data_IF_105385018096
#
_entry.id   IF_105385018096
#
_cell.length_a   1.000
_cell.length_b   1.000
_cell.length_c   1.000
_cell.angle_alpha   90.00
_cell.angle_beta   90.00
_cell.angle_gamma   90.00
#
_symmetry.space_group_name_H-M   'P 1'
#
loop_
_entity.id
_entity.type
_entity.pdbx_description
1 polymer ?
#
# COMPACT_ATOMS: atom_id res chain seq x y z
N UNK A 1 -33.41 -10.05 45.24
CA UNK A 1 -34.29 -10.61 43.02
C UNK A 1 -33.31 -10.74 42.38
N UNK A 2 -33.58 -11.96 42.44
CA UNK A 2 -32.37 -12.19 41.31
C UNK A 2 -33.56 -12.45 40.07
N UNK A 3 -32.87 -12.44 38.63
CA UNK A 3 -33.17 -12.87 37.36
C UNK A 3 -31.84 -13.03 36.46
N UNK A 4 -31.48 -14.33 36.79
CA UNK A 4 -30.39 -15.42 36.04
C UNK A 4 -31.30 -15.13 34.21
N UNK A 5 -30.65 -15.02 33.30
CA UNK A 5 -31.19 -15.60 31.97
C UNK A 5 -29.74 -16.19 31.40
N UNK A 6 -29.59 -17.59 31.55
CA UNK A 6 -28.86 -18.22 30.30
C UNK A 6 -29.96 -19.03 29.22
N UNK A 7 -29.41 -18.96 27.76
CA UNK A 7 -29.89 -19.89 26.95
C UNK A 7 -28.69 -19.68 25.89
N UNK A 8 -28.11 -20.52 25.45
CA UNK A 8 -27.89 -21.89 24.55
C UNK A 8 -27.69 -20.86 23.38
N UNK A 9 -26.33 -21.88 22.61
CA UNK A 9 -26.08 -22.06 21.32
C UNK A 9 -26.32 -23.29 20.60
N UNK A 10 -26.98 -23.22 19.56
CA UNK A 10 -25.91 -24.46 18.48
C UNK A 10 -25.06 -24.15 17.28
N UNK A 11 -24.08 -24.48 17.13
CA UNK A 11 -24.22 -25.82 16.59
C UNK A 11 -24.13 -25.75 15.42
N UNK A 12 -23.01 -26.39 14.12
CA UNK A 12 -22.43 -26.33 13.20
C UNK A 12 -23.42 -27.03 12.16
N UNK A 13 -22.95 -26.44 10.69
CA UNK A 13 -23.02 -27.22 9.59
C UNK A 13 -22.13 -26.30 8.90
N UNK A 14 -20.95 -27.23 8.73
CA UNK A 14 -20.02 -27.37 7.23
C UNK A 14 -21.30 -27.90 6.20
N UNK A 15 -21.03 -26.86 4.99
CA UNK A 15 -21.23 -27.59 3.69
C UNK A 15 -20.14 -27.55 2.87
N UNK A 16 -19.76 -28.69 2.32
CA UNK A 16 -18.81 -29.32 1.61
C UNK A 16 -19.17 -28.26 0.23
N UNK A 17 -18.04 -27.79 -0.56
CA UNK A 17 -18.55 -27.49 -2.08
C UNK A 17 -17.36 -28.25 -2.82
N UNK A 18 -18.29 -29.21 -3.55
CA UNK A 18 -17.32 -30.14 -4.05
C UNK A 18 -17.08 -29.56 -5.65
N UNK A 19 -15.56 -29.72 -5.74
CA UNK A 19 -14.87 -29.26 -6.61
C UNK A 19 -15.02 -30.31 -8.32
N UNK A 20 -16.00 -29.99 -9.05
CA UNK A 20 -16.35 -30.83 -10.16
C UNK A 20 -14.94 -30.73 -10.92
N UNK A 21 -13.89 -31.36 -11.28
CA UNK A 21 -13.24 -31.01 -12.69
C UNK A 21 -14.16 -31.61 -13.89
N UNK A 22 -13.56 -30.50 -15.54
CA UNK A 22 -13.52 -31.40 -16.63
C UNK A 22 -12.27 -32.09 -16.94
N UNK A 23 -12.47 -33.52 -17.79
CA UNK A 23 -11.53 -34.35 -18.22
C UNK A 23 -11.35 -33.62 -19.71
N UNK A 24 -9.99 -34.33 -20.26
CA UNK A 24 -9.91 -33.47 -21.84
C UNK A 24 -10.36 -34.17 -22.45
N UNK A 25 -10.44 -33.38 -23.95
CA UNK A 25 -10.67 -33.45 -24.83
C UNK A 25 -9.90 -33.91 -25.70
N UNK A 26 -9.57 -34.87 -26.71
CA UNK A 26 -8.25 -35.07 -27.55
C UNK A 26 -8.49 -34.74 -29.18
N UNK A 27 -7.98 -34.69 -29.58
CA UNK A 27 -7.18 -34.80 -30.89
C UNK A 27 -8.33 -34.25 -32.11
N UNK A 28 -7.28 -33.49 -33.01
CA UNK A 28 -7.48 -33.44 -34.35
C UNK A 28 -5.91 -33.34 -35.20
N UNK A 29 -5.57 -34.40 -35.69
CA UNK A 29 -4.13 -33.81 -36.09
C UNK A 29 -4.44 -33.71 -37.54
N UNK A 30 -3.84 -32.56 -38.45
CA UNK A 30 -3.27 -32.80 -39.61
C UNK A 30 -1.32 -32.96 -39.74
N UNK A 31 -1.79 -34.09 -40.68
CA UNK A 31 -0.11 -34.28 -41.07
C UNK A 31 -0.01 -33.83 -42.37
N UNK A 32 1.50 -33.47 -42.37
CA UNK A 32 1.87 -32.77 -43.61
C UNK A 32 3.72 -33.40 -43.36
N UNK A 33 4.01 -34.52 -44.27
CA UNK A 33 5.04 -35.48 -44.82
C UNK A 33 6.10 -33.90 -45.71
N UNK A 34 7.29 -33.99 -45.14
CA UNK A 34 8.30 -35.25 -45.48
C UNK A 34 10.17 -33.92 -45.72
N UNK A 35 10.85 -34.64 -45.89
CA UNK A 35 11.69 -35.53 -46.06
C UNK A 35 12.93 -35.43 -44.89
N UNK A 36 13.42 -36.28 -44.76
CA UNK A 36 15.01 -36.33 -43.87
C UNK A 36 16.09 -36.50 -45.02
N UNK A 37 17.23 -35.72 -44.34
CA UNK A 37 18.52 -35.67 -44.73
C UNK A 37 19.50 -36.20 -43.90
N UNK A 38 19.75 -37.25 -43.81
CA UNK A 38 21.26 -37.99 -43.25
C UNK A 38 22.44 -37.61 -43.44
N UNK A 39 23.79 -36.42 -42.77
CA UNK A 39 24.44 -36.85 -42.31
C UNK A 39 25.37 -36.65 -41.32
N UNK A 40 25.90 -37.98 -41.01
CA UNK A 40 26.99 -38.08 -40.21
C UNK A 40 28.75 -38.34 -40.91
N UNK A 41 29.24 -37.32 -40.09
CA UNK A 41 30.85 -37.75 -40.19
C UNK A 41 31.38 -37.53 -39.05
N UNK A 42 32.33 -38.33 -38.75
CA UNK A 42 32.78 -38.62 -37.55
C UNK A 42 34.40 -38.49 -37.77
N UNK A 43 34.90 -38.13 -36.18
CA UNK A 43 36.31 -38.14 -36.01
C UNK A 43 37.30 -37.10 -36.54
N UNK A 44 37.76 -36.13 -35.19
CA UNK A 44 39.03 -36.55 -34.87
C UNK A 44 39.73 -35.71 -33.81
N UNK A 45 40.82 -36.31 -32.71
CA UNK A 45 40.96 -36.02 -31.72
C UNK A 45 41.94 -34.64 -32.13
N UNK A 46 42.19 -34.14 -30.93
CA UNK A 46 43.22 -33.19 -30.15
C UNK A 46 43.04 -32.21 -29.47
N UNK A 47 43.69 -31.82 -28.09
CA UNK A 47 44.51 -32.40 -27.39
C UNK A 47 44.88 -31.25 -26.59
N UNK A 48 44.97 -31.60 -24.76
CA UNK A 48 45.79 -30.91 -24.20
C UNK A 48 45.95 -29.69 -23.67
N UNK A 49 44.68 -28.96 -22.68
CA UNK A 49 45.41 -27.70 -21.42
C UNK A 49 44.54 -27.32 -20.20
N UNK A 50 45.12 -28.34 -19.07
CA UNK A 50 45.32 -27.70 -18.00
C UNK A 50 44.81 -26.36 -17.86
N UNK A 51 43.34 -26.01 -16.85
CA UNK A 51 43.43 -24.88 -16.50
C UNK A 51 42.89 -25.56 -14.34
N UNK A 52 44.14 -25.19 -13.76
CA UNK A 52 43.85 -25.22 -12.53
C UNK A 52 41.96 -24.45 -11.92
N UNK A 53 40.78 -24.75 -11.24
CA UNK A 53 39.86 -24.30 -10.87
C UNK A 53 39.90 -24.64 -9.58
N UNK A 54 40.46 -23.83 -8.98
CA UNK A 54 40.59 -23.96 -7.20
C UNK A 54 38.97 -23.64 -6.71
N UNK A 55 38.22 -25.20 -5.92
CA UNK A 55 36.95 -24.71 -5.75
C UNK A 55 36.86 -23.79 -4.77
N UNK A 56 36.80 -22.35 -4.78
CA UNK A 56 36.56 -21.65 -3.69
C UNK A 56 35.20 -21.59 -3.25
N UNK A 57 35.32 -22.08 -1.79
CA UNK A 57 33.83 -22.47 -1.38
C UNK A 57 33.41 -21.39 -1.19
N UNK A 58 32.77 -20.53 -1.84
CA UNK A 58 31.95 -19.04 -0.98
C UNK A 58 31.34 -19.79 -0.25
N UNK A 59 31.08 -19.91 1.30
CA UNK A 59 31.25 -19.84 2.43
C UNK A 59 29.98 -18.41 2.52
N UNK A 60 28.74 -18.85 2.13
CA UNK A 60 27.65 -17.68 2.48
C UNK A 60 27.98 -17.93 4.23
N UNK A 61 28.33 -16.13 4.42
CA UNK A 61 27.86 -15.78 5.48
C UNK A 61 26.75 -16.02 5.95
N UNK A 62 26.26 -16.80 6.77
CA UNK A 62 24.84 -16.83 7.71
C UNK A 62 24.86 -15.53 8.52
N UNK A 63 24.04 -14.85 8.70
CA UNK A 63 23.91 -13.78 9.35
C UNK A 63 24.38 -14.15 10.76
N UNK A 64 24.87 -13.24 11.56
CA UNK A 64 25.92 -13.42 12.96
C UNK A 64 23.91 -13.80 13.64
N UNK A 65 24.27 -14.74 14.34
CA UNK A 65 22.85 -15.73 14.98
C UNK A 65 22.85 -14.20 16.43
N UNK A 66 23.02 -14.09 17.12
CA UNK A 66 23.23 -12.87 18.09
C UNK A 66 22.75 -11.52 17.41
N UNK A 67 23.05 -10.99 16.28
CA UNK A 67 22.38 -9.86 15.80
C UNK A 67 20.96 -10.40 15.38
N UNK A 68 20.66 -11.29 15.02
CA UNK A 68 19.26 -11.83 14.15
C UNK A 68 18.74 -12.28 15.69
N UNK A 69 19.14 -12.51 16.51
CA UNK A 69 18.40 -13.08 17.92
C UNK A 69 18.02 -11.13 18.99
N UNK A 70 19.10 -11.00 18.60
CA UNK A 70 18.44 -9.36 19.49
C UNK A 70 17.17 -8.44 18.02
N UNK A 71 17.94 -8.22 17.19
CA UNK A 71 16.53 -7.90 16.15
C UNK A 71 15.43 -8.32 16.41
N UNK A 72 15.37 -10.10 16.83
CA UNK A 72 13.59 -10.28 17.03
C UNK A 72 13.58 -9.68 18.16
N UNK A 73 14.09 -9.55 19.22
CA UNK A 73 13.62 -9.38 20.86
C UNK A 73 13.18 -7.88 20.16
N UNK A 74 13.93 -6.72 19.44
CA UNK A 74 13.89 -5.55 19.52
C UNK A 74 12.18 -5.19 18.65
N UNK A 75 12.05 -6.47 17.40
CA UNK A 75 10.86 -6.57 16.75
C UNK A 75 9.76 -6.80 17.78
N UNK A 76 9.84 -7.87 18.87
CA UNK A 76 8.67 -8.37 19.87
C UNK A 76 8.47 -6.91 20.38
N UNK A 77 9.23 -6.75 21.20
CA UNK A 77 9.09 -5.00 21.87
C UNK A 77 8.26 -4.25 20.90
N UNK A 78 8.88 -4.38 20.13
CA UNK A 78 8.49 -2.76 18.88
C UNK A 78 6.55 -3.24 18.30
N UNK A 79 6.72 -3.98 18.51
CA UNK A 79 5.10 -4.81 18.20
C UNK A 79 4.12 -4.81 19.10
N UNK A 80 4.31 -5.05 19.79
CA UNK A 80 3.92 -4.49 21.45
C UNK A 80 3.67 -3.16 21.78
N UNK A 81 4.41 -2.28 21.11
CA UNK A 81 4.33 -0.86 21.72
C UNK A 81 3.42 -0.25 20.61
N UNK A 82 3.50 -0.85 19.18
CA UNK A 82 2.58 -0.52 18.56
C UNK A 82 1.27 -0.78 18.20
N UNK A 83 1.18 -1.91 18.69
CA UNK A 83 -0.02 -2.74 19.16
C UNK A 83 -1.41 -1.50 19.65
N UNK A 84 -2.88 -2.08 19.12
CA UNK A 84 -3.93 -1.10 19.21
C UNK A 84 -3.72 0.64 19.22
N UNK A 85 -2.77 1.30 18.48
CA UNK A 85 -2.36 2.56 18.00
C UNK A 85 -2.72 3.37 17.02
N UNK A 86 -3.75 2.40 16.33
CA UNK A 86 -4.21 2.59 14.99
C UNK A 86 -3.20 3.55 13.82
N UNK A 87 -2.01 2.51 13.70
CA UNK A 87 -0.74 3.11 13.23
C UNK A 87 0.00 4.66 13.74
N UNK A 88 -0.18 4.40 14.92
CA UNK A 88 0.78 5.43 15.64
C UNK A 88 0.18 6.56 15.98
N UNK A 89 -1.61 6.59 15.50
CA UNK A 89 -2.28 7.82 15.69
C UNK A 89 -2.52 7.99 16.78
N UNK A 90 -3.30 7.14 18.04
CA UNK A 90 -3.20 7.20 19.26
C UNK A 90 -2.42 6.91 20.36
N UNK A 91 -0.87 6.83 19.99
CA UNK A 91 0.42 6.39 20.86
C UNK A 91 0.13 7.50 21.63
N UNK A 92 0.96 7.02 22.79
CA UNK A 92 1.73 8.23 24.49
C UNK A 92 3.08 8.28 23.76
N UNK A 93 2.83 9.74 24.17
CA UNK A 93 4.82 10.40 23.07
C UNK A 93 6.11 9.40 24.02
N UNK A 94 5.57 8.93 25.69
CA UNK A 94 6.62 7.57 25.77
C UNK A 94 6.78 6.53 25.16
N UNK A 95 5.87 6.25 24.53
CA UNK A 95 5.77 4.88 23.52
C UNK A 95 5.85 4.94 22.11
N UNK A 96 5.74 6.36 21.77
CA UNK A 96 6.46 6.90 20.78
C UNK A 96 8.01 6.94 20.37
N UNK A 97 8.44 7.40 21.45
CA UNK A 97 10.33 8.03 21.71
C UNK A 97 10.64 6.46 21.67
N UNK A 98 10.44 5.73 22.57
CA UNK A 98 10.61 4.42 22.57
C UNK A 98 10.44 3.09 21.14
N UNK A 99 9.34 3.36 20.51
CA UNK A 99 8.86 3.04 19.42
C UNK A 99 10.23 3.31 18.56
N UNK A 100 10.32 4.72 18.40
CA UNK A 100 11.47 5.36 17.18
C UNK A 100 12.75 5.11 17.60
N UNK A 101 13.27 4.94 18.91
CA UNK A 101 14.51 4.37 19.39
C UNK A 101 14.56 2.93 19.06
N UNK A 102 13.56 2.26 18.97
CA UNK A 102 14.05 0.77 18.64
C UNK A 102 13.67 0.47 16.81
N UNK A 103 12.94 1.49 16.62
CA UNK A 103 13.18 1.31 15.03
C UNK A 103 14.95 1.61 14.29
N UNK A 104 15.25 3.26 15.24
CA UNK A 104 16.58 3.40 14.69
C UNK A 104 17.69 1.93 14.82
N UNK A 105 17.46 1.25 16.38
CA UNK A 105 18.63 0.40 16.56
C UNK A 105 18.21 -0.65 15.17
N UNK A 106 16.70 -1.16 15.00
CA UNK A 106 16.98 -1.31 13.82
C UNK A 106 17.31 -1.38 12.79
N UNK A 107 17.23 -0.45 12.34
CA UNK A 107 18.17 0.58 10.87
C UNK A 107 19.68 -0.04 11.27
N UNK A 108 20.01 0.48 12.16
CA UNK A 108 21.41 0.18 12.39
C UNK A 108 21.83 -1.22 12.44
N UNK A 109 20.91 -2.54 12.46
CA UNK A 109 20.95 -3.94 12.12
C UNK A 109 20.69 -4.46 10.65
N UNK A 110 20.04 -3.45 9.95
CA UNK A 110 19.61 -3.39 8.56
C UNK A 110 20.44 -3.16 7.86
N UNK A 111 21.64 -1.88 8.74
CA UNK A 111 22.52 -1.40 7.65
C UNK A 111 23.62 -2.77 7.50
N UNK A 112 23.51 -3.44 8.18
CA UNK A 112 24.36 -4.98 8.11
C UNK A 112 23.86 -6.26 7.29
N UNK A 113 22.37 -5.89 7.18
CA UNK A 113 21.72 -7.37 6.96
C UNK A 113 22.16 -7.75 5.15
N UNK A 114 22.40 -8.98 4.93
CA UNK A 114 22.69 -9.46 4.04
C UNK A 114 21.61 -10.72 3.45
N UNK A 115 20.98 -10.83 2.40
CA UNK A 115 20.56 -10.17 1.49
C UNK A 115 20.03 -8.19 1.70
N UNK A 116 20.87 -7.32 1.14
CA UNK A 116 20.10 -6.05 1.34
C UNK A 116 18.67 -5.78 0.91
N UNK A 117 17.80 -4.80 1.91
CA UNK A 117 16.30 -5.21 1.77
C UNK A 117 15.45 -5.64 0.32
N UNK A 118 16.43 -4.30 -0.53
CA UNK A 118 15.86 -4.18 -1.99
C UNK A 118 16.12 -5.87 -3.11
N UNK A 119 17.31 -6.50 -1.90
CA UNK A 119 17.19 -7.71 -3.27
C UNK A 119 16.76 -9.30 -2.16
N UNK A 120 16.67 -8.80 -1.74
CA UNK A 120 15.88 -9.95 -0.51
C UNK A 120 14.57 -9.91 -0.98
N UNK A 121 14.12 -11.42 -1.03
CA UNK A 121 12.57 -12.29 -2.16
C UNK A 121 11.65 -11.68 -0.46
N UNK A 122 11.87 -11.12 0.55
CA UNK A 122 10.46 -10.83 1.61
C UNK A 122 10.27 -9.31 1.34
N UNK A 123 10.87 -8.44 0.05
CA UNK A 123 10.36 -7.61 -0.07
C UNK A 123 9.03 -7.62 -0.42
N UNK A 124 8.92 -8.56 -1.17
CA UNK A 124 7.53 -8.46 -1.95
C UNK A 124 6.03 -9.01 -0.64
N UNK A 125 5.19 -8.76 -1.57
CA UNK A 125 3.76 -8.97 -0.04
C UNK A 125 2.97 -8.11 0.14
N UNK A 126 2.02 -8.48 0.97
CA UNK A 126 0.80 -7.55 1.61
C UNK A 126 1.55 -7.32 2.59
N UNK A 127 1.27 -5.45 3.28
CA UNK A 127 1.23 -5.48 4.45
C UNK A 127 0.67 -4.41 4.90
N UNK A 128 0.49 -4.87 6.77
CA UNK A 128 -0.52 -4.10 7.11
C UNK A 128 0.65 -2.66 7.08
N UNK A 129 0.29 -1.35 7.52
CA UNK A 129 0.81 0.04 7.87
C UNK A 129 0.68 -0.15 9.39
N UNK A 130 1.55 -0.76 10.05
CA UNK A 130 1.05 -0.94 11.77
C UNK A 130 1.59 0.39 12.27
N UNK A 131 2.56 0.82 11.85
CA UNK A 131 2.71 2.30 12.62
C UNK A 131 3.64 3.57 11.53
N UNK A 132 3.15 4.64 12.05
CA UNK A 132 3.99 5.56 11.40
C UNK A 132 4.14 6.67 12.33
N UNK A 133 5.10 7.72 12.07
CA UNK A 133 5.53 8.29 12.81
C UNK A 133 5.90 10.08 11.90
N UNK A 134 5.69 10.92 12.07
CA UNK A 134 5.73 11.76 11.43
C UNK A 134 7.33 12.27 11.81
N UNK A 135 8.13 12.73 10.73
CA UNK A 135 9.74 13.52 10.75
C UNK A 135 8.92 14.81 11.05
N UNK A 136 10.41 15.24 11.14
CA UNK A 136 10.21 17.36 11.42
C UNK A 136 9.89 17.82 10.08
N UNK A 137 10.12 17.33 8.70
CA UNK A 137 9.53 17.79 7.75
C UNK A 137 8.69 17.54 6.96
N UNK A 138 7.76 16.96 7.67
CA UNK A 138 6.35 16.23 7.07
C UNK A 138 5.33 17.22 7.72
N UNK A 139 4.24 18.03 7.12
CA UNK A 139 2.98 18.60 7.25
C UNK A 139 2.07 17.12 7.14
N UNK A 140 1.49 16.82 8.27
CA UNK A 140 0.22 16.12 8.19
C UNK A 140 0.34 14.53 8.30
N UNK A 141 -0.30 13.32 8.37
CA UNK A 141 -0.09 12.06 8.09
C UNK A 141 0.71 11.47 6.81
N UNK A 142 1.98 10.64 7.68
CA UNK A 142 2.83 10.02 6.59
C UNK A 142 2.28 9.18 5.64
N UNK A 143 1.15 8.34 6.54
CA UNK A 143 0.13 7.04 5.13
C UNK A 143 -1.29 8.00 5.71
N UNK A 144 -1.84 7.76 4.92
CA UNK A 144 -3.34 7.86 4.40
C UNK A 144 -3.82 9.84 4.64
N UNK A 145 -2.62 10.49 4.44
CA UNK A 145 -2.31 12.01 4.66
C UNK A 145 -3.53 12.63 4.60
N UNK A 146 -4.29 13.46 3.90
CA UNK A 146 -5.41 14.16 4.51
C UNK A 146 -7.07 13.32 4.70
N UNK A 147 -7.19 12.35 4.56
CA UNK A 147 -7.95 11.36 4.99
C UNK A 147 -7.91 11.16 6.36
N UNK A 148 -6.03 11.14 7.05
CA UNK A 148 -6.08 10.73 8.37
C UNK A 148 -5.34 12.39 9.13
N UNK A 149 -5.67 13.17 8.73
CA UNK A 149 -5.24 14.96 8.94
C UNK A 149 -6.32 15.40 9.45
N UNK A 150 -6.44 16.44 10.50
CA UNK A 150 -7.17 17.58 10.71
C UNK A 150 -8.66 17.12 10.94
N UNK A 151 -9.26 17.72 9.89
CA UNK A 151 -10.56 17.66 9.45
C UNK A 151 -11.29 16.27 8.88
N UNK A 152 -10.14 15.98 8.05
CA UNK A 152 -10.15 14.04 7.30
C UNK A 152 -10.51 13.26 8.59
N UNK A 153 -9.53 13.27 9.46
CA UNK A 153 -9.83 12.61 10.69
C UNK A 153 -11.37 12.29 11.41
N UNK A 154 -11.96 13.34 11.19
CA UNK A 154 -13.54 13.22 12.03
C UNK A 154 -14.08 12.78 10.84
N UNK A 155 -13.81 13.34 9.44
CA UNK A 155 -14.61 12.35 8.61
C UNK A 155 -14.84 10.92 8.11
N UNK A 156 -13.44 11.03 8.01
CA UNK A 156 -12.70 9.51 7.72
C UNK A 156 -12.08 8.60 9.02
N UNK A 157 -13.23 7.75 9.73
CA UNK A 157 -12.70 6.86 10.24
C UNK A 157 -11.92 5.79 9.71
N UNK A 158 -10.53 5.63 10.11
CA UNK A 158 -9.29 4.67 9.33
C UNK A 158 -10.23 3.35 10.00
N UNK A 159 -10.09 2.03 9.79
CA UNK A 159 -10.70 1.13 9.67
C UNK A 159 -9.12 0.01 8.99
N UNK A 160 -8.38 0.22 8.04
CA UNK A 160 -7.85 -0.28 7.45
C UNK A 160 -6.52 0.22 7.08
N UNK A 161 -4.99 0.27 6.97
CA UNK A 161 -3.98 0.60 6.51
C UNK A 161 -3.23 -0.35 5.90
N UNK A 162 -3.08 -0.48 3.92
CA UNK A 162 -2.77 -1.56 3.91
C UNK A 162 -1.30 -0.83 2.63
N UNK A 163 -0.28 -1.73 2.69
CA UNK A 163 1.10 -1.14 1.41
C UNK A 163 0.78 -2.80 0.82
N UNK A 164 1.14 -2.84 -0.29
CA UNK A 164 1.41 -3.99 -0.92
C UNK A 164 2.52 -3.51 -1.80
N UNK A 165 3.65 -4.17 -1.76
CA UNK A 165 4.80 -4.61 -3.16
C UNK A 165 4.48 -5.96 -3.51
N UNK A 166 4.44 -5.92 -5.09
CA UNK A 166 3.85 -7.20 -5.65
C UNK A 166 4.86 -6.89 -6.74
N UNK A 167 4.96 -8.29 -7.70
CA UNK A 167 5.92 -8.40 -8.61
C UNK A 167 5.43 -7.98 -9.85
N UNK A 168 5.95 -7.52 -10.58
CA UNK A 168 7.27 -7.34 -10.52
C UNK A 168 8.04 -5.99 -10.01
N UNK A 169 7.14 -5.02 -10.27
CA UNK A 169 7.61 -3.71 -9.60
C UNK A 169 6.02 -2.67 -8.86
N UNK A 170 5.00 -3.63 -8.88
CA UNK A 170 3.57 -2.82 -8.80
C UNK A 170 3.75 -2.31 -6.74
N UNK A 171 3.93 -1.34 -6.59
CA UNK A 171 3.29 -0.64 -5.30
C UNK A 171 1.56 -0.62 -4.92
N UNK A 172 0.82 -0.79 -4.14
CA UNK A 172 -0.64 -0.24 -3.76
C UNK A 172 -0.72 0.06 -2.51
N UNK A 173 -0.84 1.33 -2.49
CA UNK A 173 -1.55 1.62 -1.09
C UNK A 173 -2.77 1.59 -0.56
N UNK A 174 -3.58 1.12 -0.14
CA UNK A 174 -5.07 1.06 0.58
C UNK A 174 -5.32 1.51 1.87
N UNK A 175 -6.24 2.70 1.88
CA UNK A 175 -6.76 2.86 3.22
C UNK A 175 -8.04 2.54 3.10
N UNK A 176 -8.74 2.13 4.19
CA UNK A 176 -10.21 1.63 4.47
C UNK A 176 -10.79 2.44 5.49
N UNK A 177 -11.68 2.66 5.20
CA UNK A 177 -12.57 3.85 6.47
C UNK A 177 -13.94 3.84 5.97
N UNK A 178 -14.61 4.64 7.48
CA UNK A 178 -15.87 5.19 7.74
C UNK A 178 -16.16 6.52 7.31
N UNK A 179 -16.69 6.92 6.29
CA UNK A 179 -17.22 8.35 6.40
C UNK A 179 -18.13 8.98 7.00
N UNK A 180 -18.18 9.84 7.42
CA UNK A 180 -19.21 9.95 8.83
C UNK A 180 -19.58 9.31 10.02
N UNK A 181 -18.61 8.10 9.87
CA UNK A 181 -18.28 6.88 10.44
C UNK A 181 -19.47 5.57 10.78
N UNK A 182 -20.55 5.81 9.29
CA UNK A 182 -21.30 4.10 9.07
C UNK A 182 -21.24 3.83 7.51
N UNK A 183 -20.45 4.94 6.54
CA UNK A 183 -20.60 4.99 5.17
C UNK A 183 -19.03 4.11 4.89
N UNK A 184 -19.23 3.12 4.46
CA UNK A 184 -17.93 1.83 3.90
C UNK A 184 -16.95 2.75 2.81
N UNK A 185 -15.90 3.05 2.76
CA UNK A 185 -15.52 3.58 1.78
C UNK A 185 -13.57 3.21 1.87
N UNK A 186 -13.28 3.20 0.62
CA UNK A 186 -11.82 2.76 0.47
C UNK A 186 -11.09 3.76 -0.68
N UNK A 187 -9.92 4.45 -0.28
CA UNK A 187 -9.03 4.97 -1.15
C UNK A 187 -7.61 4.33 -1.31
N UNK A 188 -7.28 4.08 -2.56
CA UNK A 188 -6.69 3.04 -3.06
C UNK A 188 -5.17 3.90 -4.10
N UNK A 189 -4.30 3.81 -4.18
CA UNK A 189 -3.47 4.49 -4.86
C UNK A 189 -2.71 3.37 -4.88
N UNK A 190 -2.35 3.12 -6.56
CA UNK A 190 -2.00 2.11 -7.50
C UNK A 190 -0.35 2.85 -8.20
N UNK A 191 0.77 2.71 -7.91
CA UNK A 191 1.91 3.43 -8.09
C UNK A 191 2.99 1.99 -8.97
N UNK A 192 4.52 2.33 -9.36
CA UNK A 192 5.02 1.33 -9.56
C UNK A 192 6.95 2.00 -8.88
N UNK A 193 7.70 0.79 -8.62
CA UNK A 193 8.94 1.36 -8.19
C UNK A 193 9.63 1.59 -9.17
N UNK A 194 10.81 2.84 -9.06
CA UNK A 194 11.62 3.17 -9.77
C UNK A 194 13.04 3.19 -9.31
N UNK A 195 13.92 2.80 -9.74
CA UNK A 195 15.46 2.96 -9.34
C UNK A 195 15.59 4.42 -9.11
N UNK A 196 15.55 5.13 -8.21
CA UNK A 196 15.96 6.77 -8.10
C UNK A 196 17.16 7.26 -8.63
N UNK A 197 17.31 8.12 -10.07
CA UNK A 197 18.27 9.01 -9.81
C UNK A 197 18.90 9.11 -8.96
N UNK A 198 20.81 9.21 -8.76
CA UNK A 198 21.51 8.81 -8.06
C UNK A 198 21.80 10.72 -6.93
N UNK A 199 20.76 11.57 -7.50
CA UNK A 199 20.60 12.67 -6.80
C UNK A 199 19.59 12.99 -5.80
N UNK A 200 18.35 12.19 -5.69
CA UNK A 200 17.84 12.22 -4.75
C UNK A 200 17.47 10.84 -3.97
N UNK A 201 18.14 10.25 -4.05
CA UNK A 201 18.53 9.03 -3.11
C UNK A 201 19.03 9.19 -1.58
N UNK A 202 19.64 10.23 -1.23
CA UNK A 202 20.59 10.16 0.01
C UNK A 202 21.96 9.44 -0.29
N UNK A 203 22.65 9.76 1.12
CA UNK A 203 23.81 8.58 1.44
C UNK A 203 23.81 7.00 1.19
N UNK A 204 22.44 6.48 1.51
CA UNK A 204 22.29 5.17 1.36
C UNK A 204 20.97 5.04 0.07
N UNK A 205 21.49 4.73 -0.94
CA UNK A 205 21.27 5.00 -2.24
C UNK A 205 20.86 3.51 -2.54
N UNK A 206 21.18 2.01 -2.07
CA UNK A 206 20.78 0.67 -2.49
C UNK A 206 19.61 0.63 -2.10
N UNK A 207 18.90 1.08 -1.01
CA UNK A 207 17.56 0.35 -0.37
C UNK A 207 16.79 1.47 -0.53
N UNK A 208 17.10 2.59 -1.17
CA UNK A 208 16.23 3.77 -1.98
C UNK A 208 15.08 3.77 -3.03
N UNK A 209 14.07 3.61 -3.00
CA UNK A 209 12.85 3.71 -3.98
C UNK A 209 12.24 4.54 -4.40
N UNK A 210 11.77 5.56 -5.20
CA UNK A 210 10.82 6.02 -5.89
C UNK A 210 9.73 5.65 -6.41
N UNK A 211 8.37 5.29 -5.69
CA UNK A 211 6.84 5.34 -5.91
C UNK A 211 6.50 5.87 -6.80
N UNK A 212 5.93 6.36 -7.92
CA UNK A 212 4.93 7.22 -8.36
C UNK A 212 3.40 6.41 -8.72
N UNK A 213 2.69 6.94 -8.35
CA UNK A 213 1.51 6.26 -7.67
C UNK A 213 0.52 7.74 -8.88
N UNK A 214 -0.68 7.11 -9.81
CA UNK A 214 -1.14 7.52 -10.29
C UNK A 214 -2.14 7.72 -9.35
N UNK A 215 -3.08 8.92 -9.83
CA UNK A 215 -4.70 9.48 -9.04
C UNK A 215 -5.12 8.81 -8.12
N UNK A 216 -5.32 8.61 -6.79
CA UNK A 216 -6.10 7.94 -5.83
C UNK A 216 -7.45 7.51 -6.43
N UNK A 217 -8.19 6.43 -6.24
CA UNK A 217 -9.19 5.70 -6.38
C UNK A 217 -9.89 5.68 -5.28
N UNK A 218 -10.95 6.76 -4.91
CA UNK A 218 -12.24 6.54 -4.24
C UNK A 218 -13.61 5.49 -4.33
N UNK A 219 -13.05 4.44 -3.86
CA UNK A 219 -14.38 3.27 -3.25
C UNK A 219 -15.67 3.38 -2.99
N UNK A 220 -16.83 3.64 -3.09
CA UNK A 220 -17.59 3.56 -2.39
C UNK A 220 -18.20 2.17 -2.25
N UNK A 221 -19.62 1.70 -1.41
CA UNK A 221 -20.30 0.39 -1.70
C UNK A 221 -21.42 0.76 -3.36
N UNK A 222 -21.56 -0.57 -3.68
CA UNK A 222 -22.39 -0.60 -5.07
C UNK A 222 -21.52 -0.30 -5.97
N UNK A 223 -20.18 -0.75 -6.29
CA UNK A 223 -18.91 -0.48 -7.67
C UNK A 223 -18.91 1.28 -8.31
N UNK A 224 -19.21 2.06 -7.07
CA UNK A 224 -19.23 3.45 -7.14
C UNK A 224 -17.80 3.61 -7.02
N UNK A 225 -16.97 4.10 -8.20
CA UNK A 225 -15.59 4.08 -8.21
C UNK A 225 -15.39 5.39 -8.67
N UNK A 226 -14.46 6.75 -7.98
CA UNK A 226 -13.77 7.43 -8.72
C UNK A 226 -12.42 7.94 -8.82
N UNK A 227 -11.74 8.49 -9.44
CA UNK A 227 -10.57 9.23 -9.22
C UNK A 227 -10.59 10.57 -8.64
N UNK A 228 -9.38 10.69 -7.40
CA UNK A 228 -9.76 11.74 -6.74
C UNK A 228 -8.33 12.34 -6.81
N UNK A 229 -8.20 13.60 -6.73
CA UNK A 229 -6.74 14.44 -6.74
C UNK A 229 -5.96 14.01 -8.13
N UNK A 230 -4.47 14.69 -7.47
CA UNK A 230 -3.66 14.82 -8.55
C UNK A 230 -2.73 12.95 -8.80
N UNK A 231 -1.62 12.82 -9.62
CA UNK A 231 -0.79 11.97 -9.61
C UNK A 231 0.13 12.21 -7.93
N UNK A 232 1.03 11.41 -7.31
CA UNK A 232 1.69 11.78 -6.40
C UNK A 232 3.35 10.72 -6.35
N UNK A 233 4.26 10.97 -5.82
CA UNK A 233 5.36 10.31 -5.62
C UNK A 233 5.97 10.09 -3.72
N UNK A 234 6.66 9.16 -3.91
CA UNK A 234 7.10 8.67 -2.45
C UNK A 234 8.71 8.48 -2.63
N UNK A 235 9.48 9.34 -1.96
CA UNK A 235 11.07 8.14 -1.59
C UNK A 235 10.93 7.25 -0.63
N UNK A 236 11.28 6.09 -1.01
CA UNK A 236 11.04 5.45 0.88
C UNK A 236 12.56 4.92 0.76
N UNK A 237 13.22 4.65 1.60
CA UNK A 237 14.67 3.77 2.08
C UNK A 237 13.65 2.41 2.77
N UNK A 238 13.74 1.46 2.34
CA UNK A 238 13.48 0.14 3.36
C UNK A 238 14.81 -0.14 4.06
N UNK A 239 14.72 -0.05 5.16
CA UNK A 239 16.22 0.15 6.37
C UNK A 239 16.62 -1.37 7.46
N UNK A 240 15.35 -1.97 7.19
CA UNK A 240 15.25 -3.73 7.88
C UNK A 240 14.05 -4.44 7.37
N UNK A 241 14.46 -5.36 7.13
CA UNK A 241 13.29 -6.55 6.75
C UNK A 241 13.41 -8.02 7.55
N UNK A 242 12.44 -8.47 7.60
CA UNK A 242 12.54 -9.76 8.07
C UNK A 242 11.19 -10.50 7.83
N UNK A 243 11.00 -11.70 8.48
CA UNK A 243 9.95 -12.44 8.11
C UNK A 243 8.41 -11.36 8.41
N UNK A 244 8.90 -10.85 9.37
CA UNK A 244 7.33 -10.15 10.28
C UNK A 244 7.35 -8.99 9.95
N UNK A 245 8.26 -7.97 9.55
CA UNK A 245 8.26 -6.60 9.63
C UNK A 245 9.55 -6.34 8.37
N UNK A 246 8.81 -5.27 7.62
CA UNK A 246 9.93 -4.21 6.86
C UNK A 246 9.91 -2.88 7.41
N UNK A 247 10.91 -2.32 7.35
CA UNK A 247 11.34 -0.85 7.94
C UNK A 247 11.28 0.43 6.99
N UNK A 248 10.58 1.11 6.91
CA UNK A 248 10.58 2.44 5.90
C UNK A 248 11.15 3.69 6.39
N UNK A 249 11.62 4.38 6.39
CA UNK A 249 12.33 6.02 6.55
C UNK A 249 12.09 6.44 4.73
N UNK A 250 10.71 7.36 4.88
CA UNK A 250 10.78 8.41 4.27
C UNK A 250 11.47 9.31 3.92
N UNK A 251 12.00 10.10 2.88
CA UNK A 251 12.98 11.25 2.60
C UNK A 251 12.45 12.55 3.45
N UNK A 252 11.11 12.65 4.17
CA UNK A 252 11.31 13.83 4.70
C UNK A 252 11.18 13.41 6.46
N UNK A 253 11.98 12.67 6.83
CA UNK A 253 12.25 11.65 7.43
C UNK A 253 11.37 10.90 8.88
N UNK A 254 9.93 10.81 7.90
CA UNK A 254 8.94 9.82 8.26
C UNK A 254 9.48 8.64 8.55
N UNK A 255 9.09 8.02 9.72
CA UNK A 255 9.00 6.57 10.31
C UNK A 255 8.09 5.75 9.55
N UNK A 256 8.57 4.03 9.34
CA UNK A 256 7.12 3.71 9.05
C UNK A 256 7.59 2.18 9.53
N UNK A 257 6.53 0.82 10.07
CA UNK A 257 6.71 0.06 10.15
C UNK A 257 5.30 -0.98 9.39
N UNK A 258 5.88 -1.72 8.88
CA UNK A 258 4.85 -2.65 8.22
C UNK A 258 4.88 -3.92 8.68
N UNK A 259 3.98 -4.42 9.23
CA UNK A 259 3.38 -6.10 9.12
C UNK A 259 3.20 -6.47 8.11
N UNK A 260 3.90 -7.64 7.68
CA UNK A 260 3.42 -8.98 6.64
C UNK A 260 2.41 -9.63 6.87
N UNK A 261 1.27 -9.63 5.89
CA UNK A 261 0.30 -10.28 5.64
C UNK A 261 -1.36 -10.22 6.49
N UNK A 262 -2.10 -10.96 7.34
CA UNK A 262 -3.19 -10.64 7.93
C UNK A 262 -3.99 -9.82 7.64
N UNK A 263 -4.31 -8.39 7.75
CA UNK A 263 -5.46 -7.98 6.98
C UNK A 263 -5.26 -7.36 5.80
N UNK A 264 -3.96 -7.02 5.18
CA UNK A 264 -3.62 -6.38 3.76
C UNK A 264 -3.82 -8.03 3.12
N UNK A 265 -3.45 -9.18 3.41
CA UNK A 265 -4.13 -10.32 2.78
C UNK A 265 -5.54 -10.10 1.89
N UNK A 266 -6.45 -9.54 2.99
CA UNK A 266 -7.63 -10.37 2.32
C UNK A 266 -8.33 -8.70 1.45
N UNK A 267 -7.39 -7.86 2.06
CA UNK A 267 -7.40 -6.28 0.99
C UNK A 267 -7.33 -6.07 -0.38
N UNK A 268 -7.34 -7.35 -1.10
CA UNK A 268 -7.43 -7.02 -2.29
C UNK A 268 -6.56 -6.31 -3.12
N UNK A 269 -5.10 -6.08 -2.65
CA UNK A 269 -4.05 -5.14 -3.07
C UNK A 269 -3.60 -5.35 -4.20
N UNK A 270 -3.78 -6.26 -4.91
CA UNK A 270 -3.53 -6.56 -6.46
C UNK A 270 -4.76 -5.87 -7.03
N UNK A 271 -5.74 -6.25 -6.86
CA UNK A 271 -7.18 -4.75 -7.76
C UNK A 271 -6.75 -2.98 -7.55
N UNK A 272 -6.26 -2.71 -6.60
CA UNK A 272 -5.95 -1.79 -6.41
C UNK A 272 -5.80 -0.84 -7.31
N UNK A 273 -6.20 0.33 -7.75
CA UNK A 273 -6.42 1.75 -8.65
C UNK A 273 -6.23 1.13 -10.29
N UNK A 274 -7.42 0.18 -10.14
CA UNK A 274 -7.68 -0.95 -11.77
C UNK A 274 -9.22 -0.37 -11.83
N UNK A 275 -9.77 0.01 -10.86
CA UNK A 275 -11.77 0.45 -11.34
C UNK A 275 -11.81 1.34 -12.11
N UNK A 276 -12.62 1.04 -12.84
CA UNK A 276 -12.61 2.53 -13.73
C UNK A 276 -13.68 3.58 -13.15
N UNK A 277 -13.60 4.87 -13.05
CA UNK A 277 -14.32 5.95 -13.01
C UNK A 277 -15.99 5.84 -13.65
N UNK A 278 -16.69 5.40 -12.40
CA UNK A 278 -18.25 5.81 -13.00
C UNK A 278 -18.66 6.60 -13.34
N UNK A 279 -19.69 7.22 -14.08
CA UNK A 279 -20.34 8.60 -14.49
C UNK A 279 -21.00 8.74 -13.01
N UNK A 280 -21.63 7.79 -12.50
CA UNK A 280 -22.31 7.75 -11.36
C UNK A 280 -21.51 8.45 -9.98
N UNK A 281 -20.51 7.71 -9.56
CA UNK A 281 -19.66 8.09 -8.64
C UNK A 281 -19.04 9.81 -9.12
N UNK A 282 -18.60 10.15 -10.34
CA UNK A 282 -18.80 11.41 -10.18
C UNK A 282 -19.90 12.42 -10.19
N UNK A 283 -20.93 12.12 -10.89
CA UNK A 283 -22.08 13.12 -10.45
C UNK A 283 -22.05 12.86 -8.97
N UNK A 284 -22.20 11.67 -8.18
CA UNK A 284 -22.74 11.57 -6.72
C UNK A 284 -21.88 12.48 -5.76
N UNK A 285 -19.94 12.76 -5.90
CA UNK A 285 -19.39 13.38 -5.40
C UNK A 285 -19.63 14.49 -5.85
N UNK A 286 -19.66 15.05 -6.78
CA UNK A 286 -20.26 16.33 -7.40
C UNK A 286 -21.00 16.90 -6.91
N UNK A 287 -22.73 16.39 -6.95
CA UNK A 287 -23.48 16.81 -6.21
C UNK A 287 -23.71 16.59 -4.58
N UNK A 288 -23.52 15.75 -3.99
CA UNK A 288 -22.92 15.83 -2.42
C UNK A 288 -22.41 17.06 -1.96
N UNK A 289 -21.37 17.67 -2.89
CA UNK A 289 -19.93 18.60 -2.56
C UNK A 289 -20.97 19.97 -2.91
N UNK A 290 -21.60 19.97 -4.02
CA UNK A 290 -22.69 21.08 -4.43
C UNK A 290 -23.59 21.36 -3.66
N UNK A 291 -24.57 20.27 -3.18
CA UNK A 291 -25.37 20.44 -2.23
C UNK A 291 -25.17 20.98 -1.02
N UNK A 292 -24.14 19.94 -0.04
CA UNK A 292 -23.50 21.01 0.83
C UNK A 292 -23.27 22.34 0.76
N UNK A 293 -22.18 22.70 0.29
CA UNK A 293 -21.91 24.12 -0.48
C UNK A 293 -23.11 25.07 -0.52
N UNK A 294 -23.70 24.41 -1.91
CA UNK A 294 -24.56 25.87 -2.40
C UNK A 294 -25.76 26.19 -1.63
N UNK A 295 -26.51 24.50 -0.72
CA UNK A 295 -27.45 24.64 0.44
C UNK A 295 -27.16 25.28 1.28
N UNK A 296 -25.73 25.38 1.90
CA UNK A 296 -25.14 25.58 3.21
C UNK A 296 -25.48 27.74 2.45
N UNK A 297 -24.91 27.61 1.21
CA UNK A 297 -24.92 29.35 1.51
C UNK A 297 -26.00 30.29 1.07
N UNK A 298 -26.86 29.34 0.74
CA UNK A 298 -28.40 29.64 0.69
C UNK A 298 -29.25 29.91 2.13
N UNK A 299 -29.09 28.51 3.11
CA UNK A 299 -29.28 28.70 4.50
C UNK A 299 -29.33 29.91 4.77
N UNK A 300 -27.64 30.15 4.95
CA UNK A 300 -26.90 31.13 5.64
C UNK A 300 -27.47 32.97 5.39
N UNK A 301 -27.38 32.62 3.87
CA UNK A 301 -28.27 33.93 3.38
C UNK A 301 -29.92 34.33 3.31
N UNK A 302 -30.88 33.32 3.62
CA UNK A 302 -31.93 33.14 3.53
C UNK A 302 -32.57 34.63 5.13
N UNK A 303 -32.68 35.10 5.22
CA UNK A 303 -32.85 36.39 6.59
C UNK A 303 -34.49 35.41 7.19
N UNK A 304 -34.88 34.96 6.18
CA UNK A 304 -36.42 34.28 7.02
C UNK A 304 -36.30 33.15 7.99
N UNK A 305 -34.97 32.76 7.96
CA UNK A 305 -34.74 31.13 8.66
C UNK A 305 -34.11 31.79 9.97
N UNK A 306 -34.57 30.99 11.03
CA UNK A 306 -34.00 31.08 12.26
C UNK A 306 -32.81 30.93 12.23
N UNK A 307 -31.88 31.76 13.11
CA UNK A 307 -30.79 31.86 13.75
C UNK A 307 -29.87 30.42 13.72
N UNK A 308 -30.53 29.31 14.49
CA UNK A 308 -30.28 28.06 14.64
C UNK A 308 -30.06 27.47 13.35
N UNK A 309 -30.95 27.85 12.25
CA UNK A 309 -30.79 26.84 10.91
C UNK A 309 -29.93 27.62 9.65
N UNK A 310 -29.17 29.12 10.46
CA UNK A 310 -28.73 29.47 9.57
C UNK A 310 -27.79 29.20 10.03
N UNK A 311 -27.30 28.88 11.35
CA UNK A 311 -25.78 27.89 11.92
C UNK A 311 -25.19 26.70 11.31
N UNK A 312 -26.54 26.17 11.05
CA UNK A 312 -26.52 24.88 10.17
C UNK A 312 -26.32 24.91 9.06
N UNK A 313 -26.80 25.84 8.04
CA UNK A 313 -25.96 26.52 6.89
C UNK A 313 -24.84 26.87 6.60
N UNK A 314 -24.33 27.58 7.90
CA UNK A 314 -22.19 27.66 7.96
C UNK A 314 -21.98 26.54 8.17
N UNK A 315 -22.38 25.43 9.00
CA UNK A 315 -21.93 24.46 9.02
C UNK A 315 -21.16 23.38 7.35
N UNK A 316 -22.82 23.20 7.14
CA UNK A 316 -22.81 22.52 5.56
C UNK A 316 -22.19 22.87 4.82
N UNK A 317 -22.08 24.42 4.17
CA UNK A 317 -20.99 25.20 3.54
C UNK A 317 -19.50 24.40 3.90
N UNK A 318 -19.23 24.70 5.39
CA UNK A 318 -17.56 24.31 5.91
C UNK A 318 -17.78 22.95 5.66
N UNK A 319 -18.88 22.26 5.71
CA UNK A 319 -18.23 20.57 5.60
C UNK A 319 -18.62 20.56 3.75
N UNK A 320 -18.83 21.08 3.03
CA UNK A 320 -18.41 20.82 1.95
C UNK A 320 -17.62 21.23 1.33
N UNK A 321 -17.32 22.25 1.45
CA UNK A 321 -15.55 23.07 0.95
C UNK A 321 -14.62 21.71 1.73
N UNK A 322 -14.74 21.59 2.93
CA UNK A 322 -13.57 20.37 3.67
C UNK A 322 -13.53 19.45 2.64
N UNK A 323 -14.72 18.64 2.40
CA UNK A 323 -15.09 17.23 1.79
C UNK A 323 -14.07 17.06 0.04
N UNK A 324 -14.67 18.90 0.03
CA UNK A 324 -14.04 18.75 -2.21
C UNK A 324 -12.16 19.27 -1.36
N UNK A 325 -12.14 19.67 -0.48
CA UNK A 325 -10.56 19.94 -0.21
C UNK A 325 -9.96 18.84 -0.15
N UNK A 326 -10.51 17.72 -0.03
CA UNK A 326 -9.98 16.21 0.64
C UNK A 326 -9.95 15.81 -1.06
N UNK A 327 -11.11 15.86 -1.81
CA UNK A 327 -11.14 14.96 -2.92
C UNK A 327 -10.56 15.66 -4.36
N UNK A 328 -10.48 17.12 -3.85
CA UNK A 328 -9.65 17.80 -5.02
C UNK A 328 -7.90 17.63 -5.07
N UNK A 329 -7.67 17.14 -3.56
CA UNK A 329 -5.91 16.73 -3.39
C UNK A 329 -5.61 15.68 -3.07
N UNK A 330 -6.63 14.34 -2.89
CA UNK A 330 -6.38 13.46 -2.92
C UNK A 330 -5.41 12.85 -2.17
N UNK A 331 -5.65 13.08 -0.63
CA UNK A 331 -4.45 12.64 0.46
C UNK A 331 -3.31 13.24 0.36
N UNK A 332 -2.52 13.73 -1.18
CA UNK A 332 -1.24 14.04 -1.31
C UNK A 332 -1.07 15.35 -1.08
N UNK A 333 0.67 15.17 -0.73
CA UNK A 333 1.30 16.64 -0.08
C UNK A 333 2.07 17.42 -0.57
N UNK A 334 2.35 16.26 -1.77
CA UNK A 334 3.79 16.85 -2.55
C UNK A 334 3.23 16.51 -3.93
N UNK A 335 3.26 17.40 -4.94
CA UNK A 335 3.13 17.29 -6.24
C UNK A 335 4.09 18.24 -6.96
N UNK A 336 5.31 18.40 -6.05
CA UNK A 336 6.14 19.68 -6.93
C UNK A 336 7.20 18.90 -7.57
N UNK A 337 7.66 17.51 -7.05
CA UNK A 337 8.52 16.64 -7.55
C UNK A 337 7.85 15.20 -8.16
N UNK A 338 6.95 15.15 -8.94
CA UNK A 338 6.32 14.42 -10.07
C UNK A 338 6.84 14.68 -11.71
N UNK A 339 8.34 14.38 -11.83
CA UNK A 339 8.77 14.54 -13.02
C UNK A 339 8.28 12.53 -13.26
N UNK A 340 7.61 12.17 -13.94
CA UNK A 340 7.08 10.69 -14.03
C UNK A 340 7.82 10.27 -15.54
N UNK A 341 9.21 9.43 -15.72
CA UNK A 341 9.72 8.60 -16.39
C UNK A 341 9.15 8.06 -17.38
N UNK A 342 9.43 7.98 -18.42
CA UNK A 342 8.62 7.56 -20.00
C UNK A 342 8.25 6.06 -19.67
N UNK A 343 9.03 4.87 -18.95
CA UNK A 343 8.65 3.25 -18.91
C UNK A 343 7.40 3.82 -17.63
N UNK A 344 7.57 4.71 -17.00
CA UNK A 344 6.55 4.37 -15.97
C UNK A 344 4.95 4.29 -16.62
N UNK A 345 4.82 5.67 -16.83
CA UNK A 345 4.05 6.25 -18.28
C UNK A 345 3.64 5.40 -19.40
N UNK A 346 4.59 4.55 -19.78
CA UNK A 346 4.34 3.67 -20.55
C UNK A 346 3.40 2.19 -20.03
N UNK A 347 3.64 2.06 -18.02
CA UNK A 347 3.39 0.68 -17.83
C UNK A 347 1.74 1.53 -17.34
N UNK A 348 1.81 2.60 -16.95
CA UNK A 348 0.52 3.06 -16.48
C UNK A 348 -0.51 2.85 -17.88
N UNK A 349 -0.08 3.35 -18.67
CA UNK A 349 -0.91 3.35 -20.28
C UNK A 349 -1.67 2.28 -20.61
N UNK A 350 -0.58 0.98 -20.18
CA UNK A 350 -1.08 -0.25 -20.75
C UNK A 350 -1.78 -1.37 -19.74
N UNK A 351 -1.77 -0.99 -18.68
CA UNK A 351 -2.59 -1.71 -17.54
C UNK A 351 -3.79 -1.09 -17.62
N UNK A 352 -4.21 0.52 -17.84
CA UNK A 352 -5.42 1.85 -18.55
C UNK A 352 -5.93 0.67 -19.52
N UNK A 353 -5.31 0.24 -20.23
CA UNK A 353 -5.81 -0.65 -21.72
C UNK A 353 -6.61 -1.78 -21.72
N UNK A 354 -5.15 -2.19 -20.97
CA UNK A 354 -6.17 -3.74 -20.57
C UNK A 354 -7.08 -3.74 -19.67
N UNK A 355 -7.71 -2.74 -19.00
CA UNK A 355 -8.94 -2.73 -17.81
C UNK A 355 -10.36 -2.69 -19.37
N UNK A 356 -9.51 -2.38 -21.02
CA UNK A 356 -10.64 -2.13 -21.65
C UNK A 356 -11.19 -2.58 -22.51
N UNK A 357 -11.20 -3.95 -22.26
CA UNK A 357 -11.35 -5.38 -22.96
C UNK A 357 -12.54 -6.08 -22.08
#
# INVERSE_FOLDING_TARGET
>A
MSLTASIIAPGLHRNLINVSHPRPCSSSAVSLVGPLRKHTHRLTLNHSSSTTQVAEQAATASPDPAAKAKANLLVDELLQLIDNTDSGDNISNERRIRANDIIRQLQTIGAAQEPRPLNNPLIWGNFNVAYTSQGNAQSGAPAGGRFRSGIGKILFRTTRLCQSVLQPDLVTNKIEALLFGFLPIAVGLRGYLVSIPQQEGGPNKQDCVKVFFDPPELTLPGGINTRIGPPSSVVLTTTFLNERVRLGLGSRGSLFVFTRGGDSDLAEMDQVGLKRTTKAGIALIFSLCASLFIGGVYTVLNNALPTPVRALGVFATLLGTALTSVFVRGGVLDINNYDRPEVVQQKAAATTRGSSA
#
